data_IF_413840781594
#
_entry.id   IF_413840781594
#
_cell.length_a   1.000
_cell.length_b   1.000
_cell.length_c   1.000
_cell.angle_alpha   90.00
_cell.angle_beta   90.00
_cell.angle_gamma   90.00
#
_symmetry.space_group_name_H-M   'P 1'
#
loop_
_entity.id
_entity.type
_entity.pdbx_description
1 polymer ?
#
# COMPACT_ATOMS: atom_id res chain seq x y z
N UNK A 1 6.35 -14.46 -8.26
CA UNK A 1 7.21 -13.38 -8.47
C UNK A 1 8.00 -13.61 -9.70
N UNK A 2 7.46 -12.30 -10.62
CA UNK A 2 9.06 -12.46 -11.77
C UNK A 2 10.00 -12.18 -11.69
N UNK A 3 11.44 -13.02 -12.42
CA UNK A 3 12.38 -13.11 -12.63
C UNK A 3 12.88 -11.72 -13.01
N UNK A 4 12.23 -10.78 -13.78
CA UNK A 4 12.90 -9.54 -14.33
C UNK A 4 11.81 -8.46 -13.44
N UNK A 5 12.19 -7.70 -12.84
CA UNK A 5 11.93 -6.70 -11.99
C UNK A 5 11.01 -5.88 -12.89
N UNK A 6 11.48 -5.59 -14.36
CA UNK A 6 10.44 -4.72 -14.71
C UNK A 6 8.84 -5.26 -15.19
N UNK A 7 8.56 -7.03 -14.89
CA UNK A 7 7.58 -7.75 -15.40
C UNK A 7 6.15 -7.28 -14.34
N UNK A 8 5.16 -6.29 -14.68
CA UNK A 8 4.62 -6.68 -13.42
C UNK A 8 3.86 -7.81 -13.60
N UNK A 9 3.32 -7.46 -11.88
CA UNK A 9 2.94 -8.89 -11.81
C UNK A 9 1.65 -8.48 -10.60
N UNK A 10 0.58 -8.81 -10.49
CA UNK A 10 -0.58 -8.69 -9.71
C UNK A 10 -0.31 -9.18 -7.97
N UNK A 11 0.13 -8.40 -7.46
CA UNK A 11 0.44 -8.41 -6.08
C UNK A 11 -0.33 -9.15 -5.47
N UNK A 12 -1.93 -9.47 -5.32
CA UNK A 12 -2.90 -10.34 -5.13
C UNK A 12 -2.02 -11.65 -4.80
N UNK A 13 -1.84 -12.35 -6.19
CA UNK A 13 -0.89 -13.51 -5.79
C UNK A 13 -0.22 -13.87 -5.18
N UNK A 14 0.68 -12.90 -4.28
CA UNK A 14 1.35 -13.34 -2.99
C UNK A 14 0.51 -12.80 -2.11
N UNK A 15 -0.36 -12.01 -2.09
CA UNK A 15 -1.18 -11.95 -1.00
C UNK A 15 -2.22 -13.26 -0.44
N UNK A 16 -2.54 -13.99 -1.44
CA UNK A 16 -3.08 -14.97 -1.23
C UNK A 16 -2.33 -16.46 -1.09
N UNK A 17 -1.24 -16.00 -0.74
CA UNK A 17 -0.31 -17.56 0.10
C UNK A 17 0.44 -16.93 0.78
N UNK A 18 0.54 -15.60 1.75
CA UNK A 18 0.41 -15.51 3.23
C UNK A 18 -0.33 -14.95 3.91
N UNK A 19 -1.63 -15.01 3.48
CA UNK A 19 -2.59 -15.00 4.23
C UNK A 19 -3.09 -16.24 4.23
N UNK A 20 -3.94 -16.36 5.49
CA UNK A 20 -4.63 -17.67 6.31
C UNK A 20 -5.78 -18.22 5.61
N UNK A 21 -6.11 -19.32 4.60
CA UNK A 21 -6.89 -19.34 3.97
C UNK A 21 -7.09 -18.72 2.52
N UNK A 22 -5.99 -18.07 2.06
CA UNK A 22 -6.43 -17.25 0.82
C UNK A 22 -7.51 -15.93 0.45
N UNK A 23 -7.89 -16.02 2.45
CA UNK A 23 -9.01 -14.67 2.39
C UNK A 23 -8.57 -13.83 2.70
N UNK A 24 -9.36 -12.86 1.84
CA UNK A 24 -8.37 -11.14 1.61
C UNK A 24 -9.73 -10.32 1.40
N UNK A 25 -10.25 -9.71 2.30
CA UNK A 25 -11.41 -8.48 2.35
C UNK A 25 -10.71 -7.01 1.40
N UNK A 26 -10.76 -6.96 0.63
CA UNK A 26 -10.04 -5.79 -0.47
C UNK A 26 -10.74 -4.53 -0.07
N UNK A 27 -10.69 -3.18 0.38
CA UNK A 27 -10.78 -2.22 0.56
C UNK A 27 -10.64 -1.15 -0.13
N UNK A 28 -11.60 -0.64 -0.83
CA UNK A 28 -11.93 0.38 -2.17
C UNK A 28 -11.23 -0.39 -3.39
N UNK A 29 -11.48 -1.57 -4.00
CA UNK A 29 -11.51 -2.70 -5.02
C UNK A 29 -11.03 -1.90 -6.20
N UNK A 30 -11.95 -0.61 -6.39
CA UNK A 30 -12.73 -0.36 -7.52
C UNK A 30 -12.18 0.88 -7.82
N UNK A 31 -11.05 1.34 -6.30
CA UNK A 31 -10.52 2.96 -6.53
C UNK A 31 -8.97 3.06 -5.91
N UNK A 32 -8.24 3.81 -6.94
CA UNK A 32 -6.96 3.53 -6.62
C UNK A 32 -5.87 2.15 -6.89
N UNK A 33 -6.74 1.60 -7.89
CA UNK A 33 -6.38 0.35 -7.89
C UNK A 33 -4.91 -0.15 -8.45
N UNK A 34 -3.71 0.70 -8.58
CA UNK A 34 -2.41 0.51 -8.16
C UNK A 34 -1.55 0.61 -7.03
N UNK A 35 -2.88 1.03 -5.87
CA UNK A 35 -2.80 0.23 -4.30
C UNK A 35 -3.22 -0.42 -4.10
N UNK A 36 -2.87 -1.87 -3.80
CA UNK A 36 -3.74 -2.61 -2.71
C UNK A 36 -3.72 -2.51 -1.66
N UNK A 37 -4.92 -2.63 -0.81
CA UNK A 37 -5.27 -2.44 0.66
C UNK A 37 -6.35 -3.27 0.95
N UNK A 38 -6.12 -3.81 2.11
CA UNK A 38 -7.49 -4.44 2.64
C UNK A 38 -7.46 -5.41 4.10
N UNK A 39 -8.12 -6.59 4.65
CA UNK A 39 -8.02 -6.79 5.68
C UNK A 39 -8.12 -8.31 5.41
N UNK A 40 -6.99 -8.84 6.45
CA UNK A 40 -6.58 -10.71 6.22
C UNK A 40 -6.20 -10.76 7.94
N UNK A 41 -5.81 -12.33 7.56
CA UNK A 41 -5.47 -13.10 9.37
C UNK A 41 -3.94 -13.76 8.64
N UNK A 42 -2.96 -13.83 9.47
CA UNK A 42 -1.63 -13.97 9.05
C UNK A 42 -1.53 -15.19 10.81
N UNK A 43 -1.08 -16.11 10.97
CA UNK A 43 -1.27 -16.59 12.00
C UNK A 43 -2.73 -16.62 13.01
N UNK A 44 -3.32 -16.35 12.41
CA UNK A 44 -4.73 -16.12 13.40
C UNK A 44 -4.61 -14.48 13.79
N UNK A 45 -3.74 -13.82 13.35
CA UNK A 45 -3.67 -12.52 13.67
C UNK A 45 -4.50 -11.78 12.74
N UNK A 46 -5.17 -10.00 12.71
CA UNK A 46 -5.70 -9.77 11.83
C UNK A 46 -4.16 -8.83 11.71
N UNK A 47 -4.66 -8.32 10.19
CA UNK A 47 -3.72 -7.50 9.74
C UNK A 47 -4.15 -6.71 8.81
N UNK A 48 -3.87 -5.61 8.47
CA UNK A 48 -4.13 -4.72 7.30
C UNK A 48 -2.55 -4.25 6.05
N UNK A 49 -3.19 -4.93 5.04
CA UNK A 49 -2.24 -5.03 3.99
C UNK A 49 -2.50 -3.93 3.06
N UNK A 50 -1.11 -3.30 2.91
CA UNK A 50 -1.08 -2.00 1.80
C UNK A 50 0.04 -2.34 0.74
N UNK A 51 0.06 -2.74 -0.32
CA UNK A 51 0.27 -3.70 -1.53
C UNK A 51 0.45 -2.60 -2.61
N UNK A 52 1.77 -2.39 -2.73
CA UNK A 52 1.98 -1.95 -4.77
C UNK A 52 1.50 -3.02 -5.95
N UNK A 53 0.76 -2.24 -6.44
CA UNK A 53 0.18 -2.64 -7.77
C UNK A 53 0.73 -1.83 -9.09
N UNK A 54 1.66 -1.25 -9.03
CA UNK A 54 1.90 -0.26 -10.02
C UNK A 54 2.77 1.42 -9.44
N UNK A 55 2.28 1.75 -10.15
CA UNK A 55 2.92 3.65 -9.39
C UNK A 55 1.55 4.28 -8.28
N UNK A 56 1.78 5.27 -7.73
CA UNK A 56 0.82 5.60 -7.15
C UNK A 56 0.36 7.00 -7.81
N UNK A 57 -1.27 7.08 -7.88
CA UNK A 57 -1.88 8.40 -8.26
C UNK A 57 -2.32 9.23 -6.33
N UNK A 58 -2.77 10.01 -6.71
CA UNK A 58 -3.60 10.62 -6.27
C UNK A 58 -4.74 10.01 -4.92
N UNK A 59 -5.34 9.25 -6.03
CA UNK A 59 -6.43 7.64 -5.50
C UNK A 59 -5.73 7.24 -4.65
N UNK A 60 -4.69 6.33 -5.03
CA UNK A 60 -3.91 5.26 -4.26
C UNK A 60 -4.06 6.19 -2.87
N UNK A 61 -3.06 7.55 -3.18
CA UNK A 61 -2.30 7.77 -2.15
C UNK A 61 -3.51 8.10 -1.01
N UNK A 62 -4.90 8.69 -0.96
CA UNK A 62 -6.24 8.88 -0.89
C UNK A 62 -6.57 7.65 0.07
N UNK A 63 -6.54 6.66 -1.13
CA UNK A 63 -7.10 5.19 0.05
C UNK A 63 -5.87 4.59 0.72
N UNK A 64 -4.60 4.42 0.32
CA UNK A 64 -3.78 4.31 1.41
C UNK A 64 -3.79 4.56 2.67
N UNK A 65 -3.83 6.09 2.68
CA UNK A 65 -3.95 7.36 3.84
C UNK A 65 -5.64 6.76 5.14
N UNK A 66 -7.04 6.72 4.17
CA UNK A 66 -7.64 6.13 4.61
C UNK A 66 -7.48 5.05 5.13
N UNK A 67 -7.28 4.15 4.54
CA UNK A 67 -6.99 2.69 4.99
C UNK A 67 -6.01 2.29 6.41
N UNK A 68 -4.89 3.09 6.43
CA UNK A 68 -4.29 3.40 7.67
C UNK A 68 -4.62 3.68 9.01
N UNK A 69 -5.57 4.90 8.40
CA UNK A 69 -6.20 5.29 9.54
C UNK A 69 -7.26 4.31 10.23
N UNK A 70 -7.87 3.91 9.38
CA UNK A 70 -9.20 2.58 9.99
C UNK A 70 -8.56 1.65 10.67
N UNK A 71 -7.34 1.35 10.19
CA UNK A 71 -6.14 -0.27 10.83
C UNK A 71 -6.24 0.46 12.46
N UNK A 72 -5.56 1.97 12.34
CA UNK A 72 -5.42 2.91 13.29
C UNK A 72 -6.16 2.39 14.71
N UNK A 73 -6.97 3.37 14.26
CA UNK A 73 -8.34 3.22 15.06
C UNK A 73 -8.82 1.72 15.56
N UNK A 74 -8.62 0.84 14.82
CA UNK A 74 -9.07 -0.62 15.10
C UNK A 74 -7.96 -1.44 15.59
N UNK A 75 -7.12 -0.82 16.01
CA UNK A 75 -5.82 -1.55 16.43
C UNK A 75 -5.25 -2.57 15.90
N UNK A 76 -5.21 -2.34 14.24
CA UNK A 76 -4.79 -3.70 13.34
C UNK A 76 -3.60 -3.08 12.74
N UNK A 77 -2.44 -4.23 13.31
CA UNK A 77 -1.40 -3.74 13.04
C UNK A 77 -1.08 -3.73 11.16
N UNK A 78 -0.47 -3.06 10.81
CA UNK A 78 -0.40 -3.03 9.18
C UNK A 78 1.53 -3.69 8.50
N UNK A 79 0.97 -4.44 7.53
CA UNK A 79 1.77 -4.94 6.54
C UNK A 79 2.18 -4.22 5.40
N UNK A 80 3.11 -3.65 5.10
CA UNK A 80 3.67 -2.77 3.95
C UNK A 80 4.42 -3.79 2.87
N UNK A 81 3.82 -4.28 1.78
CA UNK A 81 4.33 -4.94 0.76
C UNK A 81 4.60 -4.11 -0.32
N UNK A 82 5.89 -3.25 -0.29
CA UNK A 82 6.85 -2.90 -1.34
C UNK A 82 7.08 -3.51 -2.37
N UNK A 83 6.62 -2.69 -3.87
CA UNK A 83 7.28 -2.85 -5.11
C UNK A 83 6.57 -1.67 -5.91
N UNK A 84 7.57 -0.52 -5.29
CA UNK A 84 7.52 1.07 -5.85
C UNK A 84 8.14 1.37 -6.86
N UNK A 85 7.60 2.00 -7.76
CA UNK A 85 8.70 2.62 -8.60
C UNK A 85 8.67 4.51 -8.50
N UNK A 86 7.64 4.47 -7.75
CA UNK A 86 7.46 6.10 -7.32
C UNK A 86 6.44 6.82 -7.34
N UNK A 87 5.71 8.22 -7.53
CA UNK A 87 4.66 8.52 -7.52
C UNK A 87 4.48 9.39 -9.00
N UNK A 88 2.81 8.92 -9.65
CA UNK A 88 2.94 9.67 -10.91
C UNK A 88 3.43 11.09 -11.11
N UNK A 89 4.14 11.16 -12.33
CA UNK A 89 4.46 12.57 -12.75
C UNK A 89 4.04 13.47 -13.97
N UNK A 90 3.46 14.55 -13.56
CA UNK A 90 3.19 15.41 -14.63
C UNK A 90 2.37 16.86 -14.18
N UNK A 91 2.45 17.91 -14.90
CA UNK A 91 1.99 18.96 -14.91
C UNK A 91 0.15 19.38 -14.08
N UNK A 92 -0.31 18.10 -14.70
CA UNK A 92 -2.02 17.78 -14.93
C UNK A 92 -1.96 17.00 -13.32
N UNK A 93 -1.67 16.06 -13.13
CA UNK A 93 -1.54 15.43 -11.36
C UNK A 93 -0.65 16.31 -10.24
N UNK A 94 0.26 16.88 -11.29
CA UNK A 94 0.82 18.36 -9.76
C UNK A 94 -0.48 19.33 -9.64
N UNK A 95 -0.96 19.82 -10.54
CA UNK A 95 -2.02 20.79 -10.48
C UNK A 95 -3.06 20.10 -9.95
N UNK A 96 -3.89 18.35 -9.50
CA UNK A 96 -4.68 18.03 -8.64
C UNK A 96 -4.33 17.56 -7.64
N UNK A 97 -3.07 18.49 -7.43
CA UNK A 97 -2.53 18.22 -5.94
C UNK A 97 -1.72 16.84 -5.46
N UNK A 98 -1.19 15.63 -5.90
CA UNK A 98 -0.87 14.61 -6.05
C UNK A 98 0.31 14.74 -4.63
N UNK A 99 0.95 15.72 -4.89
CA UNK A 99 2.02 16.19 -3.83
C UNK A 99 1.15 16.30 -1.86
N UNK A 100 0.17 16.76 -2.02
CA UNK A 100 -0.48 17.12 -1.13
C UNK A 100 -1.24 15.91 -0.50
N UNK A 101 -1.70 14.74 -1.75
CA UNK A 101 -2.05 13.46 -1.57
C UNK A 101 -1.51 12.38 -0.71
N UNK A 102 -0.04 12.97 -1.40
CA UNK A 102 1.01 11.55 -1.13
C UNK A 102 1.86 12.79 -0.04
N UNK A 103 1.62 13.39 0.85
CA UNK A 103 2.03 13.91 2.08
C UNK A 103 0.96 13.33 3.18
N UNK A 104 -0.10 13.31 2.88
CA UNK A 104 -1.33 12.85 3.57
C UNK A 104 -1.11 11.50 3.98
N UNK A 105 -0.70 10.49 2.92
CA UNK A 105 -0.23 8.71 3.20
C UNK A 105 1.28 8.76 4.15
N UNK A 106 1.90 9.85 3.61
CA UNK A 106 3.51 9.54 4.47
C UNK A 106 2.98 10.21 6.09
N UNK A 107 2.04 11.26 6.41
CA UNK A 107 1.28 11.91 7.49
C UNK A 107 0.92 9.90 8.16
N UNK A 108 0.00 9.67 7.98
CA UNK A 108 -0.74 8.28 8.28
C UNK A 108 0.22 7.27 8.70
N UNK A 109 1.01 7.23 7.90
CA UNK A 109 2.58 6.08 8.17
C UNK A 109 3.15 6.61 9.28
N UNK A 110 3.68 7.96 9.34
CA UNK A 110 4.23 8.44 10.48
C UNK A 110 3.65 8.20 12.06
N UNK A 111 1.99 8.64 11.61
CA UNK A 111 1.53 8.80 12.46
C UNK A 111 0.79 7.39 13.64
N UNK A 112 0.37 6.75 12.55
CA UNK A 112 0.06 5.48 13.00
C UNK A 112 0.43 4.63 14.12
N UNK A 113 -0.48 4.49 15.18
CA UNK A 113 -0.08 4.05 16.34
C UNK A 113 -0.30 2.30 16.56
N UNK A 114 0.51 1.98 15.45
CA UNK A 114 0.07 0.25 15.71
C UNK A 114 1.23 -0.72 14.74
N UNK A 115 1.92 -1.87 15.17
CA UNK A 115 2.96 -1.98 14.16
C UNK A 115 3.05 -2.12 13.01
N UNK A 116 3.98 -1.97 12.38
CA UNK A 116 4.32 -1.62 10.78
C UNK A 116 5.21 -2.31 10.07
N UNK A 117 5.20 -3.67 10.61
CA UNK A 117 6.46 -4.40 9.34
C UNK A 117 6.18 -4.11 7.94
N UNK A 118 7.47 -4.19 7.31
CA UNK A 118 7.62 -3.42 6.12
C UNK A 118 8.56 -4.86 5.38
N UNK A 119 7.99 -5.49 4.09
CA UNK A 119 8.52 -6.74 3.11
C UNK A 119 8.48 -6.11 1.65
N UNK A 120 10.42 -5.80 1.29
CA UNK A 120 10.78 -5.05 0.23
C UNK A 120 10.38 -6.63 -0.52
N UNK A 121 9.48 -6.57 -1.46
CA UNK A 121 9.25 -8.04 -2.48
C UNK A 121 9.84 -7.19 -4.12
N UNK A 122 10.21 -6.34 -4.41
CA UNK A 122 10.29 -5.64 -5.27
C UNK A 122 11.04 -4.61 -5.25
N UNK A 123 10.75 -3.37 -6.42
CA UNK A 123 11.58 -1.93 -6.14
C UNK A 123 10.84 -1.38 -4.58
N UNK A 124 11.78 -0.79 -4.08
CA UNK A 124 11.59 0.36 -3.42
C UNK A 124 12.41 1.82 -3.79
N UNK A 125 11.62 3.40 -4.51
CA UNK A 125 12.67 3.84 -4.97
C UNK A 125 11.84 5.45 -4.61
N UNK A 126 12.50 6.28 -4.05
CA UNK A 126 12.59 7.94 -4.51
C UNK A 126 11.42 8.02 -3.01
N UNK A 127 9.95 8.61 -3.40
CA UNK A 127 8.83 9.42 -2.57
C UNK A 127 8.11 7.75 -2.16
N UNK A 128 8.24 7.12 -2.89
CA UNK A 128 7.49 6.09 -2.93
C UNK A 128 7.76 5.07 -1.67
N UNK A 129 9.30 4.99 -0.82
CA UNK A 129 9.66 4.82 -0.21
C UNK A 129 9.00 5.45 1.15
N UNK A 130 9.06 6.30 1.21
CA UNK A 130 7.98 7.27 2.47
C UNK A 130 6.87 6.96 2.73
N UNK A 131 6.19 6.63 1.44
CA UNK A 131 4.38 6.84 1.24
C UNK A 131 4.48 5.40 1.86
N UNK A 132 5.11 4.15 1.61
CA UNK A 132 5.36 2.81 2.50
C UNK A 132 6.02 2.23 3.15
N UNK A 133 6.19 2.92 3.85
CA UNK A 133 6.88 2.82 5.64
C UNK A 133 8.21 2.02 5.54
N UNK A 134 9.54 3.03 4.28
CA UNK A 134 10.68 2.13 4.71
C UNK A 134 11.46 3.13 5.34
#
# INVERSE_FOLDING_TARGET
VPSDARKPFDIREVIARIVDGSRFDEFKARFGTTLVTGFAKIYGMPIGIIANNGILFSESAQKGAHFIELCTQRNIPLLFLQNITGFMVGRQYENEGIAKNGAKLVMAVATANVPKPTLVIGGSFGAGNYGMCG
#
